data_IF_682033075274
#
_entry.id   IF_682033075274
#
_cell.length_a   1.000
_cell.length_b   1.000
_cell.length_c   1.000
_cell.angle_alpha   90.00
_cell.angle_beta   90.00
_cell.angle_gamma   90.00
#
_symmetry.space_group_name_H-M   'P 1'
#
loop_
_entity.id
_entity.type
_entity.pdbx_description
1 polymer ?
#
# COMPACT_ATOMS: atom_id res chain seq x y z
N UNK A 1 -7.51 9.32 24.64
CA UNK A 1 -6.86 9.40 23.97
C UNK A 1 -6.31 7.91 23.95
N UNK A 2 -6.21 7.03 23.01
CA UNK A 2 -6.25 5.65 23.21
C UNK A 2 -4.59 5.41 22.68
N UNK A 3 -3.36 6.35 22.78
CA UNK A 3 -2.13 6.66 22.69
C UNK A 3 -2.12 5.27 21.42
N UNK A 4 -2.74 5.62 19.75
CA UNK A 4 -2.38 4.59 18.93
C UNK A 4 -1.97 5.71 17.34
N UNK A 5 -1.41 5.31 16.90
CA UNK A 5 -1.31 5.42 15.66
C UNK A 5 -1.05 4.69 14.06
N UNK A 6 -1.80 5.39 13.05
CA UNK A 6 -1.28 4.42 12.45
C UNK A 6 0.23 4.56 11.58
N UNK A 7 0.79 3.74 10.90
CA UNK A 7 2.02 3.29 10.60
C UNK A 7 1.43 3.33 9.02
N UNK A 8 2.43 4.73 8.32
CA UNK A 8 2.42 4.40 6.69
C UNK A 8 3.79 3.73 6.62
N UNK A 9 3.32 2.77 6.04
CA UNK A 9 3.99 1.81 5.26
C UNK A 9 4.48 2.62 3.29
N UNK A 10 3.35 2.81 2.74
CA UNK A 10 3.37 2.87 1.47
C UNK A 10 2.07 3.93 0.89
N UNK A 11 2.42 4.95 0.16
CA UNK A 11 1.60 5.92 -0.56
C UNK A 11 1.98 5.90 -1.78
N UNK A 12 2.70 6.84 -3.06
CA UNK A 12 2.56 7.03 -3.96
C UNK A 12 3.74 5.89 -4.49
N UNK A 13 3.72 4.77 -5.45
CA UNK A 13 4.27 3.84 -5.97
C UNK A 13 4.50 4.07 -7.31
N UNK A 14 5.89 4.55 -7.92
CA UNK A 14 6.22 4.58 -9.12
C UNK A 14 5.51 3.58 -10.12
N UNK A 15 5.15 3.59 -10.91
CA UNK A 15 5.00 2.33 -11.98
C UNK A 15 6.38 1.77 -12.50
N UNK A 16 7.45 1.87 -12.66
CA UNK A 16 8.25 1.12 -12.84
C UNK A 16 8.79 0.31 -11.21
N UNK A 17 8.48 0.62 -10.36
CA UNK A 17 8.40 -0.04 -9.06
C UNK A 17 7.52 -1.05 -8.82
N UNK A 18 6.51 -0.91 -9.36
CA UNK A 18 4.92 -1.70 -9.76
C UNK A 18 5.30 -3.11 -10.97
N UNK A 19 5.90 -2.57 -11.96
CA UNK A 19 5.90 -3.47 -12.86
C UNK A 19 7.12 -4.28 -12.32
N UNK A 20 8.52 -3.70 -11.62
CA UNK A 20 9.34 -4.90 -11.49
C UNK A 20 8.90 -5.86 -10.24
N UNK A 21 7.73 -5.21 -9.08
CA UNK A 21 7.48 -6.13 -8.65
C UNK A 21 6.54 -7.64 -8.82
N UNK A 22 5.85 -6.50 -9.84
CA UNK A 22 4.87 -7.98 -11.15
C UNK A 22 5.46 -8.98 -11.56
N UNK A 23 6.99 -7.85 -12.36
CA UNK A 23 7.70 -9.34 -12.80
C UNK A 23 8.55 -10.32 -11.93
N UNK A 24 9.08 -9.75 -11.08
CA UNK A 24 9.56 -10.67 -9.90
C UNK A 24 8.36 -11.81 -9.49
N UNK A 25 7.21 -11.08 -9.57
CA UNK A 25 6.08 -12.54 -8.64
C UNK A 25 6.21 -13.40 -9.90
N UNK A 26 5.84 -12.96 -10.75
CA UNK A 26 5.64 -13.72 -12.03
C UNK A 26 6.63 -14.86 -12.41
N UNK A 27 7.99 -14.19 -12.29
CA UNK A 27 9.20 -15.12 -12.73
C UNK A 27 8.86 -16.20 -11.32
N UNK A 28 8.69 -15.82 -10.17
CA UNK A 28 8.53 -16.75 -8.95
C UNK A 28 7.55 -17.88 -9.43
N UNK A 29 6.13 -17.02 -9.49
CA UNK A 29 5.31 -18.28 -10.03
C UNK A 29 5.74 -19.03 -11.44
N UNK A 30 6.90 -19.02 -12.00
CA UNK A 30 7.23 -19.64 -13.06
C UNK A 30 7.84 -20.92 -12.71
N UNK A 31 8.75 -20.50 -11.65
CA UNK A 31 9.28 -21.85 -11.06
C UNK A 31 8.49 -21.99 -9.72
N UNK A 32 7.80 -21.55 -8.92
CA UNK A 32 7.07 -22.47 -7.74
C UNK A 32 5.25 -22.92 -7.82
N UNK A 33 5.73 -24.05 -7.91
CA UNK A 33 3.74 -24.05 -7.60
C UNK A 33 2.47 -23.68 -7.04
N UNK A 34 3.67 -23.81 -5.71
CA UNK A 34 3.20 -23.00 -4.76
C UNK A 34 2.39 -21.90 -4.96
N UNK A 35 3.75 -20.63 -5.37
CA UNK A 35 3.35 -19.61 -5.67
C UNK A 35 2.25 -19.33 -6.38
N UNK A 36 2.68 -19.90 -8.05
CA UNK A 36 1.43 -19.94 -9.45
C UNK A 36 0.19 -20.25 -8.47
N UNK A 37 0.05 -21.64 -7.81
CA UNK A 37 -1.74 -21.69 -7.36
C UNK A 37 -2.14 -20.80 -6.27
N UNK A 38 -1.03 -20.29 -5.49
CA UNK A 38 -2.17 -18.99 -4.76
C UNK A 38 -1.67 -17.27 -5.32
N UNK A 39 -1.27 -17.12 -6.12
CA UNK A 39 -1.56 -15.85 -7.13
C UNK A 39 -2.19 -15.86 -8.36
N UNK A 40 -1.43 -16.94 -9.18
CA UNK A 40 -2.30 -16.85 -10.67
C UNK A 40 -3.44 -17.69 -10.29
N UNK A 41 -3.19 -18.86 -10.29
CA UNK A 41 -4.81 -20.17 -10.10
C UNK A 41 -5.35 -19.74 -8.97
N UNK A 42 -5.41 -18.75 -8.16
CA UNK A 42 -6.15 -18.15 -6.75
C UNK A 42 -7.69 -18.63 -7.39
N UNK A 43 -8.74 -19.34 -6.90
CA UNK A 43 -10.01 -19.22 -6.94
C UNK A 43 -10.76 -18.08 -6.92
N UNK A 44 -10.13 -17.25 -5.85
CA UNK A 44 -11.07 -16.27 -5.04
C UNK A 44 -10.81 -15.37 -6.06
N UNK A 45 -9.31 -15.00 -5.93
CA UNK A 45 -8.74 -13.34 -6.48
C UNK A 45 -8.00 -13.84 -7.81
N UNK A 46 -8.12 -12.59 -8.74
CA UNK A 46 -7.33 -12.67 -9.89
C UNK A 46 -6.32 -12.08 -9.54
N UNK A 47 -4.60 -12.57 -10.29
CA UNK A 47 -3.40 -11.65 -9.92
C UNK A 47 -3.78 -10.56 -10.24
N UNK A 48 -4.60 -9.90 -10.14
CA UNK A 48 -4.23 -8.23 -9.99
C UNK A 48 -4.59 -7.99 -8.78
N UNK A 49 -5.25 -8.68 -8.24
CA UNK A 49 -5.42 -8.19 -6.86
C UNK A 49 -4.58 -8.34 -5.46
N UNK A 50 -3.54 -8.98 -6.22
CA UNK A 50 -2.39 -9.25 -5.44
C UNK A 50 -1.25 -8.36 -6.10
N UNK A 51 -1.46 -8.10 -7.00
CA UNK A 51 -0.03 -6.64 -7.85
C UNK A 51 -0.72 -6.59 -9.54
N UNK A 52 -1.23 -5.44 -9.40
CA UNK A 52 -1.52 -4.75 -10.74
C UNK A 52 -0.27 -4.29 -11.81
N UNK A 53 -0.14 -4.81 -12.53
CA UNK A 53 0.60 -4.39 -14.11
C UNK A 53 0.39 -3.27 -14.16
N UNK A 54 -0.51 -2.54 -14.30
CA UNK A 54 -1.10 -1.48 -14.98
C UNK A 54 -0.85 0.09 -14.09
N UNK A 55 -1.74 0.97 -14.44
CA UNK A 55 -1.72 2.23 -13.73
C UNK A 55 -2.48 1.37 -12.28
N UNK A 56 -2.15 1.33 -11.34
CA UNK A 56 -3.32 1.09 -9.94
C UNK A 56 -3.22 2.44 -9.50
N UNK A 57 -4.22 2.63 -7.80
CA UNK A 57 -4.25 3.80 -7.40
C UNK A 57 -2.99 4.20 -6.52
N UNK A 58 -2.31 3.53 -6.39
CA UNK A 58 -1.12 3.84 -5.84
C UNK A 58 -0.50 4.71 -6.83
N UNK A 59 -0.27 4.26 -8.18
CA UNK A 59 0.36 5.25 -8.84
C UNK A 59 -0.40 6.30 -9.15
N UNK A 60 -1.79 6.36 -9.07
CA UNK A 60 -2.40 7.95 -9.07
C UNK A 60 -2.48 8.40 -8.00
N UNK A 61 -1.48 8.01 -6.83
CA UNK A 61 -1.94 9.06 -5.29
C UNK A 61 -3.23 8.35 -4.94
N UNK A 62 -3.75 7.60 -4.96
CA UNK A 62 -5.33 7.28 -4.32
C UNK A 62 -5.29 6.24 -3.32
N UNK A 63 -4.13 5.64 -2.86
CA UNK A 63 -4.16 4.59 -2.20
C UNK A 63 -3.12 4.56 -0.85
N UNK A 64 -2.88 4.28 -0.20
CA UNK A 64 -2.32 3.90 0.91
C UNK A 64 -2.22 2.62 1.82
N UNK A 65 -1.03 2.08 1.99
CA UNK A 65 -0.89 0.50 3.08
C UNK A 65 -0.28 1.15 4.03
N UNK A 66 -1.13 1.00 5.17
CA UNK A 66 -1.18 1.26 6.55
C UNK A 66 -1.16 0.10 7.68
N UNK A 67 -0.63 0.53 8.59
CA UNK A 67 -1.11 -0.05 10.09
C UNK A 67 -1.21 0.20 10.97
N UNK A 68 -1.54 -0.47 11.98
CA UNK A 68 -2.11 0.49 13.34
C UNK A 68 -0.33 0.08 14.50
N UNK A 69 -0.65 0.61 15.61
CA UNK A 69 0.31 0.31 16.66
C UNK A 69 0.14 1.25 17.87
N UNK A 70 0.74 1.02 18.82
CA UNK A 70 0.67 1.75 20.07
C UNK A 70 1.67 2.48 20.18
N UNK A 71 1.80 3.54 20.86
CA UNK A 71 2.81 4.71 21.28
C UNK A 71 2.82 4.95 22.88
N UNK A 72 4.21 5.11 23.20
CA UNK A 72 4.18 5.47 24.48
C UNK A 72 4.65 6.90 25.08
N UNK A 73 5.20 7.87 24.00
CA UNK A 73 5.42 9.67 24.36
C UNK A 73 5.32 10.27 22.48
N UNK A 74 5.35 11.46 22.96
CA UNK A 74 5.29 12.40 21.47
C UNK A 74 6.08 12.84 21.56
N UNK A 75 7.04 13.32 20.59
CA UNK A 75 8.31 14.70 20.45
C UNK A 75 7.22 15.89 19.45
N UNK A 76 7.61 17.11 19.73
CA UNK A 76 7.04 17.88 19.06
C UNK A 76 8.27 18.21 17.41
N UNK A 77 7.87 18.05 16.45
CA UNK A 77 8.00 18.03 15.09
C UNK A 77 7.78 19.06 14.26
N UNK A 78 8.98 20.24 13.74
CA UNK A 78 8.44 21.22 13.14
C UNK A 78 7.98 20.67 11.38
N UNK A 79 6.43 20.88 10.92
CA UNK A 79 6.75 20.65 9.91
C UNK A 79 5.81 22.10 9.05
N UNK A 80 6.68 22.69 7.73
CA UNK A 80 6.65 23.70 7.50
C UNK A 80 5.95 24.73 9.08
N UNK A 81 5.59 25.31 9.01
CA UNK A 81 4.43 26.35 9.76
C UNK A 81 4.15 25.45 11.02
N UNK A 82 3.51 24.73 10.83
CA UNK A 82 3.11 23.55 11.65
C UNK A 82 4.44 23.08 12.75
N UNK A 83 3.66 23.14 14.37
CA UNK A 83 4.28 21.73 14.82
C UNK A 83 3.24 20.50 15.45
N UNK A 84 3.68 19.63 14.63
CA UNK A 84 3.06 18.36 15.41
C UNK A 84 3.64 17.41 16.55
N UNK A 85 2.79 16.30 16.78
CA UNK A 85 3.44 15.90 17.60
C UNK A 85 3.42 14.45 17.04
N UNK A 86 5.06 14.34 16.88
CA UNK A 86 5.09 13.40 16.58
C UNK A 86 5.22 11.88 17.53
N UNK A 87 4.28 10.31 17.12
CA UNK A 87 4.54 9.40 18.36
C UNK A 87 6.24 8.97 18.54
N UNK A 88 6.23 8.30 19.26
CA UNK A 88 8.02 8.14 20.06
C UNK A 88 7.85 6.17 20.41
N UNK A 89 8.66 5.62 20.41
CA UNK A 89 8.23 4.19 20.77
C UNK A 89 6.97 3.79 19.92
N UNK A 90 6.82 3.78 19.20
CA UNK A 90 5.82 3.14 18.54
C UNK A 90 5.97 1.57 18.03
N UNK A 91 5.06 0.52 18.66
CA UNK A 91 5.18 -0.68 18.54
C UNK A 91 3.64 -1.16 18.14
N UNK A 92 4.26 -1.79 16.51
CA UNK A 92 3.08 -1.79 15.88
C UNK A 92 2.32 -3.19 16.64
N UNK A 93 0.80 -3.43 16.18
CA UNK A 93 -0.04 -4.65 16.65
C UNK A 93 0.22 -5.80 15.85
N UNK A 94 -0.09 -6.70 16.11
CA UNK A 94 -0.06 -8.39 15.53
C UNK A 94 -0.96 -8.16 14.63
N UNK A 95 -0.61 -7.88 13.22
CA UNK A 95 -1.84 -7.98 12.34
C UNK A 95 -2.08 -9.38 11.93
N UNK A 96 -3.34 -9.54 10.61
CA UNK A 96 -3.41 -11.22 10.15
C UNK A 96 -2.07 -11.88 9.90
N UNK A 97 -1.66 -10.78 9.07
CA UNK A 97 -0.01 -10.90 8.22
C UNK A 97 0.80 -10.05 8.33
N UNK A 98 2.23 -10.42 7.86
CA UNK A 98 3.29 -9.38 7.55
C UNK A 98 3.03 -8.54 6.75
N UNK A 99 2.80 -7.83 6.27
CA UNK A 99 3.03 -6.14 5.41
C UNK A 99 2.94 -6.44 4.13
N UNK A 100 2.18 -6.54 3.24
CA UNK A 100 2.66 -7.02 1.62
C UNK A 100 2.72 -8.00 1.61
N UNK A 101 2.13 -9.40 2.44
CA UNK A 101 2.13 -10.63 2.09
C UNK A 101 1.12 -11.02 1.10
N UNK A 102 1.02 -11.73 0.15
CA UNK A 102 -0.02 -11.81 -1.26
C UNK A 102 -0.12 -13.19 -1.14
N UNK A 103 -1.25 -13.35 -0.30
CA UNK A 103 -1.78 -14.71 -0.27
C UNK A 103 -2.92 -14.63 0.33
N UNK A 104 -3.81 -15.21 0.55
CA UNK A 104 -5.45 -15.26 1.00
C UNK A 104 -5.35 -15.05 2.11
N UNK A 105 -4.48 -15.22 3.06
CA UNK A 105 -4.57 -15.22 4.59
C UNK A 105 -4.42 -13.66 4.82
N UNK A 106 -4.06 -12.96 3.96
CA UNK A 106 -4.31 -11.54 4.26
C UNK A 106 -5.95 -10.74 3.38
N UNK A 107 -6.25 -11.40 2.71
CA UNK A 107 -7.41 -10.88 2.43
C UNK A 107 -8.18 -10.60 3.61
N UNK A 108 -9.25 -9.39 3.08
CA UNK A 108 -10.13 -8.51 3.98
C UNK A 108 -11.57 -9.54 3.71
N UNK A 109 -11.62 -9.98 2.68
CA UNK A 109 -13.21 -10.66 1.79
C UNK A 109 -12.74 -12.21 1.67
N UNK A 110 -13.33 -12.88 1.61
CA UNK A 110 -13.61 -13.98 0.99
C UNK A 110 -13.35 -14.42 -0.22
N UNK A 111 -13.73 -13.23 -1.28
CA UNK A 111 -14.04 -13.27 -2.72
C UNK A 111 -13.36 -11.69 -3.27
N UNK A 112 -13.02 -11.76 -4.13
CA UNK A 112 -12.26 -10.69 -5.16
C UNK A 112 -13.70 -9.43 -5.01
N UNK A 113 -13.98 -8.36 -5.05
CA UNK A 113 -15.01 -7.35 -5.64
C UNK A 113 -14.34 -6.17 -6.03
N UNK A 114 -15.30 -5.20 -7.01
CA UNK A 114 -14.79 -4.35 -7.22
C UNK A 114 -14.30 -3.31 -6.22
N UNK A 115 -12.46 -3.09 -6.59
CA UNK A 115 -12.36 -2.20 -5.60
C UNK A 115 -12.68 -0.73 -5.73
N UNK A 116 -13.96 -0.24 -6.77
CA UNK A 116 -14.53 1.35 -6.96
C UNK A 116 -15.86 0.72 -6.57
N UNK A 117 -16.03 -0.55 -5.90
CA UNK A 117 -17.40 -0.71 -5.73
C UNK A 117 -18.27 0.38 -4.12
N UNK A 118 -18.82 0.31 -4.10
CA UNK A 118 -19.75 0.47 -2.75
C UNK A 118 -20.29 0.21 -1.87
N UNK A 119 -20.04 -1.12 -2.41
CA UNK A 119 -21.32 -1.85 -1.67
C UNK A 119 -20.27 -3.74 -0.58
N UNK A 120 -18.97 -2.70 -0.84
CA UNK A 120 -18.10 -3.26 0.11
C UNK A 120 -18.62 -4.25 1.72
N UNK A 121 -19.48 -2.95 2.24
CA UNK A 121 -19.97 -3.63 3.61
C UNK A 121 -20.80 -4.63 3.08
N UNK A 122 -21.41 -5.26 2.19
CA UNK A 122 -21.97 -6.38 2.07
C UNK A 122 -20.98 -7.58 1.86
N UNK A 123 -20.01 -7.48 2.06
CA UNK A 123 -19.25 -8.79 1.46
C UNK A 123 -18.95 -9.79 2.54
N UNK A 124 -18.37 -10.43 2.42
CA UNK A 124 -18.24 -11.54 3.57
C UNK A 124 -16.74 -11.62 3.90
N UNK A 125 -16.21 -11.21 5.22
CA UNK A 125 -15.03 -10.74 5.74
C UNK A 125 -14.47 -12.28 6.07
N UNK A 126 -13.19 -12.43 5.42
CA UNK A 126 -12.36 -13.64 5.55
C UNK A 126 -11.93 -13.70 7.24
N UNK A 127 -11.81 -15.06 7.52
CA UNK A 127 -11.63 -15.25 8.74
C UNK A 127 -10.73 -15.37 9.46
N UNK A 128 -9.46 -14.78 8.67
CA UNK A 128 -7.94 -14.47 9.39
C UNK A 128 -7.95 -12.62 9.65
N UNK A 129 -9.08 -12.10 9.15
CA UNK A 129 -9.41 -10.38 9.56
C UNK A 129 -10.08 -10.84 10.46
N UNK A 130 -11.77 -11.09 10.50
CA UNK A 130 -12.71 -10.48 11.16
C UNK A 130 -12.02 -11.33 12.61
N UNK A 131 -11.06 -12.36 12.80
CA UNK A 131 -10.35 -12.51 13.95
C UNK A 131 -9.46 -11.62 14.72
N UNK A 132 -9.23 -11.19 13.77
CA UNK A 132 -8.11 -10.16 14.45
C UNK A 132 -8.61 -8.69 14.86
N UNK A 133 -8.66 -8.18 15.77
CA UNK A 133 -9.28 -7.07 16.59
C UNK A 133 -8.34 -5.75 16.13
N UNK A 134 -7.44 -5.70 15.95
CA UNK A 134 -6.51 -4.40 15.33
C UNK A 134 -7.03 -4.15 13.69
N UNK A 135 -6.60 -5.42 12.81
CA UNK A 135 -7.02 -5.21 11.41
C UNK A 135 -8.54 -4.77 11.41
N UNK A 136 -9.82 -4.77 12.29
CA UNK A 136 -11.04 -4.56 12.31
C UNK A 136 -10.88 -3.42 12.98
N UNK A 137 -9.89 -3.31 13.77
CA UNK A 137 -10.24 -1.72 14.25
C UNK A 137 -9.45 -0.38 13.28
N UNK A 138 -8.25 -1.21 12.02
CA UNK A 138 -7.65 -0.44 11.60
C UNK A 138 -8.29 0.14 10.19
N UNK A 139 -9.38 -0.80 9.92
CA UNK A 139 -10.60 -0.67 8.76
C UNK A 139 -11.31 0.16 9.24
N UNK A 140 -12.11 0.27 10.19
CA UNK A 140 -12.90 1.08 11.04
C UNK A 140 -12.26 2.41 11.31
N UNK A 141 -11.34 2.78 11.34
CA UNK A 141 -10.33 4.21 11.31
C UNK A 141 -10.29 4.22 9.96
N UNK A 142 -9.93 3.33 9.02
CA UNK A 142 -9.69 4.24 7.55
C UNK A 142 -10.93 4.53 6.33
N UNK A 143 -11.68 3.37 7.03
CA UNK A 143 -13.37 3.58 6.44
C UNK A 143 -14.32 5.00 7.15
N UNK A 144 -14.38 4.95 8.43
CA UNK A 144 -14.57 6.37 9.17
C UNK A 144 -14.13 7.50 8.49
N UNK A 145 -13.10 7.66 8.05
CA UNK A 145 -11.68 8.75 7.46
C UNK A 145 -12.72 8.31 5.82
N UNK A 146 -13.24 7.71 5.65
CA UNK A 146 -14.13 7.63 3.81
C UNK A 146 -13.18 7.19 2.95
N UNK A 147 -12.32 6.19 3.65
CA UNK A 147 -11.51 5.33 2.57
C UNK A 147 -11.77 3.91 2.41
N UNK A 148 -11.73 3.36 1.04
CA UNK A 148 -12.59 1.75 1.28
C UNK A 148 -11.05 0.87 1.24
N UNK A 149 -11.62 -0.20 1.46
CA UNK A 149 -10.49 -1.17 1.73
C UNK A 149 -10.34 -2.19 0.62
N UNK A 150 -9.35 -2.35 0.03
CA UNK A 150 -9.09 -3.60 -0.80
C UNK A 150 -9.57 -5.12 -0.34
N UNK A 151 -9.70 -5.88 -1.37
CA UNK A 151 -10.42 -7.19 -0.54
C UNK A 151 -9.51 -8.10 -0.48
N UNK A 152 -8.45 -8.25 -1.15
CA UNK A 152 -7.29 -8.95 -0.88
C UNK A 152 -6.29 -8.67 0.41
N UNK A 153 -5.93 -7.48 0.56
CA UNK A 153 -4.96 -7.30 1.21
C UNK A 153 -5.94 -5.96 2.67
N UNK A 154 -5.31 -6.39 4.01
CA UNK A 154 -5.45 -5.98 5.10
C UNK A 154 -5.05 -4.57 5.60
N UNK A 155 -4.22 -4.29 4.95
CA UNK A 155 -3.34 -2.58 5.08
C UNK A 155 -3.86 -1.97 3.85
N UNK A 156 -4.70 -2.15 2.75
CA UNK A 156 -4.54 -1.55 1.39
C UNK A 156 -6.05 -0.95 1.63
N UNK A 157 -6.21 0.95 1.51
CA UNK A 157 -7.12 1.54 1.48
C UNK A 157 -6.86 2.88 0.21
N UNK A 158 -8.05 2.81 -0.58
CA UNK A 158 -8.47 3.70 -1.52
C UNK A 158 -9.38 5.02 -1.07
N UNK A 159 -8.72 6.12 -1.84
CA UNK A 159 -9.92 6.89 -1.92
C UNK A 159 -10.65 7.49 -2.84
N UNK A 160 -11.44 6.42 -2.96
CA UNK A 160 -12.57 6.59 -4.35
C UNK A 160 -13.01 7.94 -4.47
N UNK A 161 -13.17 8.43 -3.77
CA UNK A 161 -13.81 10.17 -4.12
C UNK A 161 -12.99 10.81 -4.98
N UNK A 162 -11.82 10.65 -4.63
CA UNK A 162 -10.93 11.21 -4.65
C UNK A 162 -10.55 11.01 -6.45
N UNK A 163 -10.62 9.42 -6.68
CA UNK A 163 -9.99 8.84 -7.84
C UNK A 163 -10.71 9.03 -9.00
N UNK A 164 -11.79 9.22 -9.09
CA UNK A 164 -12.26 9.48 -10.41
C UNK A 164 -12.12 10.98 -11.38
N UNK A 165 -11.33 11.71 -10.37
CA UNK A 165 -11.15 13.12 -11.00
C UNK A 165 -9.32 12.53 -11.38
N UNK A 166 -8.29 12.04 -11.27
CA UNK A 166 -7.63 11.46 -11.52
C UNK A 166 -7.46 10.41 -12.21
N UNK A 167 -8.27 9.48 -12.58
CA UNK A 167 -8.23 8.21 -12.96
C UNK A 167 -8.00 8.61 -14.78
N UNK A 168 -8.60 9.37 -15.61
CA UNK A 168 -7.92 9.67 -16.96
C UNK A 168 -7.59 10.38 -17.57
N UNK A 169 -6.79 11.42 -16.22
CA UNK A 169 -5.06 12.15 -16.35
C UNK A 169 -4.18 11.77 -16.26
N UNK A 170 -3.70 10.64 -15.34
CA UNK A 170 -2.99 10.02 -15.13
C UNK A 170 -2.52 9.47 -15.97
N UNK A 171 -0.97 9.54 -16.34
CA UNK A 171 -0.19 9.00 -17.53
C UNK A 171 0.52 7.42 -16.62
N UNK A 172 0.26 7.47 -15.63
CA UNK A 172 1.06 6.55 -14.93
C UNK A 172 3.07 6.82 -14.86
N UNK A 173 2.97 7.64 -15.52
CA UNK A 173 4.43 7.62 -15.35
C UNK A 173 5.08 9.36 -14.75
N UNK A 174 5.27 8.82 -13.83
CA UNK A 174 5.26 9.57 -12.39
C UNK A 174 7.15 9.71 -12.19
N UNK A 175 8.12 10.66 -13.01
CA UNK A 175 9.26 10.02 -12.16
C UNK A 175 9.44 11.17 -10.81
N UNK A 176 9.69 10.87 -9.73
CA UNK A 176 10.58 11.06 -8.91
C UNK A 176 11.98 12.24 -9.28
N UNK A 177 11.70 13.48 -9.84
CA UNK A 177 12.81 13.69 -10.04
C UNK A 177 13.66 14.35 -8.78
N UNK A 178 13.06 14.24 -7.99
CA UNK A 178 13.79 14.97 -6.87
C UNK A 178 13.11 14.38 -5.57
N UNK A 179 13.57 13.45 -4.79
CA UNK A 179 12.87 13.14 -3.61
C UNK A 179 13.71 14.31 -2.25
N UNK A 180 12.73 15.32 -1.75
CA UNK A 180 13.02 16.28 -0.66
C UNK A 180 12.38 15.61 0.20
N UNK A 181 13.57 15.05 1.35
CA UNK A 181 12.89 14.47 2.61
C UNK A 181 13.84 16.05 3.42
N UNK A 182 12.38 16.38 4.14
CA UNK A 182 12.83 17.20 5.61
C UNK A 182 13.30 16.40 6.24
N UNK A 183 14.27 16.68 6.84
CA UNK A 183 14.67 15.62 8.12
C UNK A 183 13.99 16.07 9.43
N UNK A 184 13.54 14.88 10.06
CA UNK A 184 12.47 15.60 11.53
C UNK A 184 13.56 17.13 12.23
N UNK A 185 14.47 17.66 12.03
CA UNK A 185 15.12 18.70 12.54
C UNK A 185 14.76 20.01 11.71
N UNK A 186 13.96 19.67 10.28
CA UNK A 186 13.97 20.99 9.61
C UNK A 186 15.07 21.13 8.56
N UNK A 187 16.09 19.95 8.50
CA UNK A 187 17.11 20.55 7.41
C UNK A 187 16.58 19.83 6.53
N UNK A 188 16.82 20.24 5.42
CA UNK A 188 16.48 19.79 4.03
C UNK A 188 18.01 19.10 3.77
N UNK A 189 18.00 17.75 4.09
CA UNK A 189 19.17 16.60 3.15
C UNK A 189 18.80 16.30 2.18
N UNK A 190 19.15 17.17 1.16
CA UNK A 190 19.32 16.85 0.10
C UNK A 190 20.38 15.04 0.01
N UNK A 191 19.17 14.12 -0.48
CA UNK A 191 19.73 13.10 -0.52
C UNK A 191 20.43 12.19 -1.59
N UNK A 192 21.72 13.50 -1.94
CA UNK A 192 22.50 13.42 -3.35
C UNK A 192 21.99 12.98 -4.30
N UNK A 193 22.45 13.86 -5.31
CA UNK A 193 21.93 13.02 -6.88
C UNK A 193 22.25 11.80 -6.85
N UNK A 194 21.34 10.56 -6.89
CA UNK A 194 21.18 9.30 -7.28
C UNK A 194 21.90 8.98 -8.40
N UNK A 195 22.94 8.85 -8.80
CA UNK A 195 23.64 9.26 -10.35
C UNK A 195 22.49 8.62 -11.04
N UNK A 196 22.09 9.16 -11.84
CA UNK A 196 21.06 8.78 -13.45
C UNK A 196 21.17 7.75 -13.60
N UNK A 197 20.42 6.81 -13.39
CA UNK A 197 20.72 4.95 -13.84
C UNK A 197 20.71 5.47 -15.29
N UNK A 198 22.14 5.40 -16.09
CA UNK A 198 22.42 5.37 -17.30
C UNK A 198 21.35 5.39 -17.89
N UNK A 199 20.79 6.05 -19.14
CA UNK A 199 19.69 5.77 -20.25
C UNK A 199 20.28 4.82 -21.28
N UNK A 200 21.71 4.27 -21.36
CA UNK A 200 22.31 3.60 -22.33
C UNK A 200 22.49 2.21 -21.91
N UNK A 201 21.60 1.51 -22.26
CA UNK A 201 22.45 0.01 -22.89
C UNK A 201 21.22 -1.29 -22.15
N UNK A 202 20.09 -1.17 -22.62
CA UNK A 202 19.72 -2.49 -22.52
C UNK A 202 19.33 -2.75 -24.40
N UNK A 203 21.12 -3.16 -25.30
CA UNK A 203 20.71 -3.69 -26.22
C UNK A 203 19.74 -5.42 -25.97
N UNK A 204 18.88 -4.94 -26.74
CA UNK A 204 18.09 -6.53 -26.87
C UNK A 204 18.82 -7.03 -27.64
N UNK A 205 18.69 -8.50 -26.85
CA UNK A 205 19.51 -9.89 -27.61
C UNK A 205 18.68 -10.39 -28.68
N UNK A 206 18.24 -10.63 -29.70
CA UNK A 206 17.43 -11.08 -30.86
C UNK A 206 17.37 -12.82 -30.37
#
# INVERSE_FOLDING_TARGET
ANNECLILYEAFRPREVQAAVGDALNSLADSNAEVDAAVRKNPNFSMAYFINTGTGNHQLGVAIDVSLGSFTSTTPVKVGDTTVQKPTNVQEYSMPTQMHELSQRAAVFTKQYSHTGTDWQSQTLADSFKNNQYAVKLQSYCTGAGLTPLCSEWWHFNDNTIRPSVVGSATGAFYISQCLSTAPDGSTTDPGTNPDPDPGGRENPG
#
